data_IF_765382229232
#
_entry.id   IF_765382229232
#
_cell.length_a   1.000
_cell.length_b   1.000
_cell.length_c   1.000
_cell.angle_alpha   90.00
_cell.angle_beta   90.00
_cell.angle_gamma   90.00
#
_symmetry.space_group_name_H-M   'P 1'
#
loop_
_entity.id
_entity.type
_entity.pdbx_description
1 polymer ?
#
# COMPACT_ATOMS: atom_id res chain seq x y z
N UNK A 1 -6.23 -21.58 10.60
CA UNK A 1 -6.14 -20.21 10.49
C UNK A 1 -6.09 -19.71 9.11
N UNK A 2 -7.59 -19.39 8.88
CA UNK A 2 -8.38 -19.45 7.85
C UNK A 2 -7.43 -17.75 6.39
N UNK A 3 -7.08 -18.47 5.73
CA UNK A 3 -6.67 -17.29 4.52
C UNK A 3 -7.88 -16.80 4.05
N UNK A 4 -7.82 -15.19 3.72
CA UNK A 4 -8.71 -14.78 2.91
C UNK A 4 -8.80 -15.05 1.50
N UNK A 5 -9.71 -16.17 0.60
CA UNK A 5 -10.07 -15.72 -0.61
C UNK A 5 -10.40 -14.88 -1.06
N UNK A 6 -10.23 -14.30 -2.19
CA UNK A 6 -11.21 -13.67 -2.97
C UNK A 6 -12.12 -13.75 -4.35
N UNK A 7 -13.47 -13.90 -4.58
CA UNK A 7 -13.22 -14.43 -6.04
C UNK A 7 -13.15 -13.39 -6.80
N UNK A 8 -13.29 -13.40 -8.04
CA UNK A 8 -12.67 -12.89 -9.96
C UNK A 8 -13.72 -11.86 -9.23
N UNK A 9 -15.02 -11.06 -9.09
CA UNK A 9 -15.74 -10.21 -8.80
C UNK A 9 -14.87 -9.28 -7.99
N UNK A 10 -14.79 -10.16 -6.78
CA UNK A 10 -14.54 -9.10 -5.83
C UNK A 10 -13.44 -9.06 -5.78
N UNK A 11 -12.26 -9.17 -6.58
CA UNK A 11 -10.80 -8.92 -6.42
C UNK A 11 -11.64 -7.66 -7.97
N UNK A 12 -11.63 -7.82 -9.05
CA UNK A 12 -12.32 -6.85 -9.77
C UNK A 12 -12.68 -5.54 -8.95
N UNK A 13 -14.02 -5.62 -8.16
CA UNK A 13 -14.42 -4.45 -8.01
C UNK A 13 -13.40 -3.64 -6.60
N UNK A 14 -12.73 -4.56 -6.09
CA UNK A 14 -11.48 -4.02 -5.07
C UNK A 14 -10.47 -3.27 -5.96
N UNK A 15 -9.96 -3.32 -6.96
CA UNK A 15 -8.74 -3.18 -8.30
C UNK A 15 -8.70 -1.55 -8.29
N UNK A 16 -10.10 -1.27 -8.44
CA UNK A 16 -9.37 0.74 -8.28
C UNK A 16 -9.37 1.16 -7.03
N UNK A 17 -9.91 0.67 -5.94
CA UNK A 17 -9.58 1.28 -4.33
C UNK A 17 -8.19 0.86 -4.31
N UNK A 18 -7.89 -0.75 -4.78
CA UNK A 18 -6.31 -0.71 -4.06
C UNK A 18 -5.90 0.10 -5.14
N UNK A 19 -5.90 0.33 -6.28
CA UNK A 19 -4.77 1.36 -6.88
C UNK A 19 -4.71 2.26 -6.13
N UNK A 20 -5.68 3.23 -5.69
CA UNK A 20 -6.06 4.35 -4.99
C UNK A 20 -4.98 4.61 -3.85
N UNK A 21 -5.50 3.05 -2.90
CA UNK A 21 -4.67 3.33 -1.56
C UNK A 21 -2.92 3.03 -1.84
N UNK A 22 -2.50 2.43 -3.00
CA UNK A 22 -1.34 2.01 -3.08
C UNK A 22 -0.40 3.03 -3.06
N UNK A 23 -1.03 4.47 -4.00
CA UNK A 23 -0.49 5.47 -3.93
C UNK A 23 0.57 6.27 -2.36
N UNK A 24 0.29 5.67 -1.40
CA UNK A 24 0.20 6.06 -0.19
C UNK A 24 1.40 5.45 0.35
N UNK A 25 2.53 4.29 -0.88
CA UNK A 25 3.27 3.42 -0.19
C UNK A 25 4.69 4.00 -1.55
N UNK A 26 4.30 5.08 -2.54
CA UNK A 26 5.23 5.85 -3.40
C UNK A 26 6.13 7.26 -2.30
N UNK A 27 6.93 7.24 -2.43
CA UNK A 27 7.61 8.26 -2.75
C UNK A 27 7.27 9.12 -2.86
N UNK A 28 6.60 9.92 -2.80
CA UNK A 28 5.68 10.71 -3.43
C UNK A 28 5.14 12.02 -2.32
N UNK A 29 4.54 12.47 -2.66
CA UNK A 29 4.03 13.52 -1.68
C UNK A 29 2.34 13.61 -2.30
N UNK A 30 1.24 13.07 -1.86
CA UNK A 30 0.24 12.84 -1.85
C UNK A 30 -0.27 14.34 -2.14
N UNK A 31 -1.54 14.44 -2.90
CA UNK A 31 -1.94 15.86 -2.88
C UNK A 31 -3.07 16.09 -2.38
N UNK A 32 -4.47 16.90 -2.60
CA UNK A 32 -5.95 16.39 -2.60
C UNK A 32 -5.85 15.60 -3.20
N UNK A 33 -6.08 15.71 -4.90
CA UNK A 33 -6.30 14.67 -5.32
C UNK A 33 -6.71 13.41 -5.65
N UNK A 34 -6.02 12.60 -4.81
CA UNK A 34 -4.88 11.55 -4.59
C UNK A 34 -5.94 11.25 -3.80
N UNK A 35 -6.49 11.61 -2.51
CA UNK A 35 -7.30 11.23 -2.08
C UNK A 35 -8.94 11.48 -2.17
N UNK A 36 -9.00 12.33 -2.97
CA UNK A 36 -10.31 12.48 -3.77
C UNK A 36 -10.27 11.16 -4.49
N UNK A 37 -9.26 10.53 -5.51
CA UNK A 37 -9.47 9.44 -6.18
C UNK A 37 -9.73 8.25 -5.22
N UNK A 38 -9.18 8.25 -3.81
CA UNK A 38 -9.77 7.14 -2.95
C UNK A 38 -11.21 7.14 -2.29
N UNK A 39 -11.46 8.15 -1.84
CA UNK A 39 -13.06 8.37 -1.49
C UNK A 39 -13.88 8.47 -3.16
N UNK A 40 -13.62 8.40 -4.75
CA UNK A 40 -14.27 8.38 -5.67
C UNK A 40 -14.28 6.59 -5.75
N UNK A 41 -12.91 6.10 -5.67
CA UNK A 41 -13.17 4.55 -5.83
C UNK A 41 -14.04 3.50 -5.12
N UNK A 42 -13.75 4.31 -3.91
CA UNK A 42 -14.67 4.08 -2.49
C UNK A 42 -15.75 3.48 -2.41
N UNK A 43 -16.65 4.91 -3.32
CA UNK A 43 -18.04 5.12 -3.74
C UNK A 43 -18.50 4.21 -4.79
N UNK A 44 -17.84 4.56 -5.87
CA UNK A 44 -17.76 3.73 -6.89
C UNK A 44 -18.02 1.95 -6.55
N UNK A 45 -17.07 1.58 -5.99
CA UNK A 45 -16.89 0.31 -5.67
C UNK A 45 -17.83 -0.45 -4.80
N UNK A 46 -19.23 0.80 -3.80
CA UNK A 46 -19.84 0.19 -2.99
C UNK A 46 -19.47 0.31 -1.68
N UNK A 47 -18.00 0.33 -1.55
CA UNK A 47 -17.75 0.50 -0.03
C UNK A 47 -17.50 0.81 1.19
N UNK A 48 -18.09 0.69 2.28
CA UNK A 48 -17.86 1.52 3.09
C UNK A 48 -16.69 2.01 4.20
N UNK A 49 -17.18 2.75 4.80
CA UNK A 49 -15.93 2.92 5.82
C UNK A 49 -15.10 2.34 6.43
N UNK A 50 -15.74 1.22 6.93
CA UNK A 50 -15.25 0.35 7.94
C UNK A 50 -14.43 -0.77 6.65
N UNK A 51 -15.18 -0.79 5.49
CA UNK A 51 -14.59 -1.92 4.88
C UNK A 51 -13.42 -0.93 3.89
N UNK A 52 -13.10 0.05 3.63
CA UNK A 52 -12.17 1.00 3.29
C UNK A 52 -11.02 0.66 4.08
N UNK A 53 -11.37 0.59 5.28
CA UNK A 53 -9.81 1.00 6.65
C UNK A 53 -9.67 -1.02 6.57
N UNK A 54 -10.64 -2.00 6.56
CA UNK A 54 -10.26 -3.08 6.61
C UNK A 54 -9.33 -3.96 4.90
N UNK A 55 -9.90 -3.06 3.92
CA UNK A 55 -8.95 -3.31 2.72
C UNK A 55 -7.65 -2.91 2.70
N UNK A 56 -7.70 -1.40 3.34
CA UNK A 56 -6.23 -0.67 3.40
C UNK A 56 -5.46 -1.17 4.51
N UNK A 57 -5.94 -1.93 5.87
CA UNK A 57 -5.12 -2.43 6.71
C UNK A 57 -4.50 -4.11 6.52
N UNK A 58 -5.45 -4.73 5.64
CA UNK A 58 -5.53 -6.26 5.70
C UNK A 58 -5.03 -6.87 4.24
N UNK A 59 -4.95 -5.95 3.02
CA UNK A 59 -5.27 -6.07 1.65
C UNK A 59 -3.83 -5.25 1.09
N UNK A 60 -4.22 -3.66 1.32
CA UNK A 60 -3.21 -2.84 0.69
C UNK A 60 -1.90 -3.08 0.86
N UNK A 61 -1.76 -2.52 2.41
CA UNK A 61 -0.76 -2.36 3.57
C UNK A 61 0.32 -3.82 3.92
N UNK A 62 -0.06 -4.89 4.22
CA UNK A 62 0.72 -6.29 3.95
C UNK A 62 1.43 -6.36 2.74
N UNK A 63 0.67 -6.05 1.36
CA UNK A 63 1.34 -5.99 0.19
C UNK A 63 2.40 -4.93 0.12
N UNK A 64 2.32 -4.03 0.57
CA UNK A 64 3.37 -2.62 -0.08
C UNK A 64 4.21 -2.45 0.92
N UNK A 65 3.99 -2.83 2.12
CA UNK A 65 4.65 -2.27 3.43
C UNK A 65 6.21 -2.66 3.31
N UNK A 66 6.95 -3.11 2.22
CA UNK A 66 8.33 -3.14 2.19
C UNK A 66 8.91 -2.01 1.08
N UNK A 67 8.12 -1.06 0.67
CA UNK A 67 8.66 -0.01 -0.08
C UNK A 67 8.10 1.52 0.50
N UNK A 68 8.13 0.86 2.12
CA UNK A 68 8.01 2.27 3.28
C UNK A 68 9.63 1.90 3.56
N UNK A 69 9.91 0.95 3.27
CA UNK A 69 11.73 0.56 4.05
C UNK A 69 12.59 0.40 3.19
N UNK A 70 12.45 1.33 1.84
CA UNK A 70 13.40 1.70 0.32
C UNK A 70 13.82 2.54 0.87
N UNK A 71 14.83 2.97 0.34
CA UNK A 71 15.99 4.21 0.65
C UNK A 71 15.71 5.18 -0.62
N UNK A 72 14.98 4.67 -2.08
CA UNK A 72 14.42 5.80 -2.99
C UNK A 72 13.17 4.18 -3.12
N UNK A 73 12.05 4.76 -2.72
CA UNK A 73 10.80 4.29 -3.24
C UNK A 73 10.55 3.71 -4.20
N UNK A 74 9.55 3.35 -4.70
CA UNK A 74 8.60 3.50 -6.20
C UNK A 74 8.41 4.75 -6.33
N UNK A 75 8.24 5.02 -7.69
CA UNK A 75 7.91 6.29 -7.70
C UNK A 75 7.22 7.04 -9.04
N UNK A 76 6.91 5.07 -9.77
CA UNK A 76 6.42 5.28 -11.17
C UNK A 76 5.26 5.20 -11.40
N UNK A 77 4.76 4.89 -9.53
CA UNK A 77 3.45 3.97 -9.85
C UNK A 77 3.51 2.83 -9.91
N UNK A 78 2.36 1.79 -9.26
CA UNK A 78 1.96 0.12 -9.74
C UNK A 78 1.37 0.08 -10.80
N UNK A 79 1.87 -0.36 -11.92
CA UNK A 79 1.02 -1.52 -12.26
C UNK A 79 0.45 -2.37 -11.93
N UNK A 80 -1.26 -2.36 -12.58
CA UNK A 80 -2.30 -2.68 -12.21
C UNK A 80 -2.39 -4.43 -11.72
N UNK A 81 -1.35 -4.69 -12.41
CA UNK A 81 -1.50 -6.49 -12.97
C UNK A 81 -0.92 -6.78 -11.94
N UNK A 82 0.41 -5.75 -11.71
CA UNK A 82 1.85 -6.56 -10.75
C UNK A 82 1.27 -6.68 -9.24
N UNK A 83 0.42 -4.78 -9.08
CA UNK A 83 -0.33 -4.91 -7.68
C UNK A 83 -1.21 -5.75 -7.22
N UNK A 84 -2.15 -6.31 -8.23
CA UNK A 84 -2.96 -7.61 -7.66
C UNK A 84 -2.48 -8.76 -7.25
N UNK A 85 -1.47 -9.24 -8.28
CA UNK A 85 -0.37 -10.50 -7.84
C UNK A 85 0.56 -10.03 -6.70
N UNK A 86 0.86 -9.03 -6.40
CA UNK A 86 1.10 -8.85 -4.69
C UNK A 86 0.40 -8.77 -3.59
N UNK A 87 -0.39 -8.07 -3.56
CA UNK A 87 -2.30 -8.41 -2.95
C UNK A 87 -2.68 -9.94 -2.68
N UNK A 88 -3.02 -10.44 -3.76
CA UNK A 88 -3.17 -11.70 -3.71
C UNK A 88 -1.99 -12.87 -3.07
N UNK A 89 -0.74 -12.41 -2.91
CA UNK A 89 0.48 -12.81 -3.03
C UNK A 89 0.30 -12.94 -1.17
N UNK A 90 -0.05 -11.66 -0.87
CA UNK A 90 0.00 -10.91 0.52
C UNK A 90 -1.02 -11.74 1.51
N UNK A 91 -2.17 -11.89 0.55
CA UNK A 91 -3.51 -12.57 1.35
C UNK A 91 -3.32 -14.08 1.37
N UNK A 92 -2.30 -14.94 1.09
CA UNK A 92 -2.34 -16.47 1.21
C UNK A 92 -0.92 -16.34 2.32
N UNK A 93 -0.19 -15.06 2.61
CA UNK A 93 0.76 -15.36 3.63
C UNK A 93 0.03 -15.32 4.98
N UNK A 94 0.84 -16.15 6.12
CA UNK A 94 0.31 -16.35 6.98
C UNK A 94 0.43 -15.04 7.83
N UNK A 95 -1.03 -15.11 8.89
CA UNK A 95 -0.62 -13.80 9.80
C UNK A 95 -0.05 -13.23 10.61
N UNK A 96 0.63 -13.98 11.28
CA UNK A 96 2.08 -13.62 11.78
C UNK A 96 3.06 -13.07 11.03
N UNK A 97 3.39 -13.07 9.85
CA UNK A 97 4.14 -12.32 9.22
C UNK A 97 4.16 -11.00 9.40
N UNK A 98 2.39 -10.29 9.59
CA UNK A 98 2.09 -8.83 9.48
C UNK A 98 2.80 -8.14 10.95
N UNK A 99 3.22 -9.14 11.90
CA UNK A 99 3.76 -8.63 12.86
C UNK A 99 4.90 -8.11 12.58
N UNK A 100 5.79 -8.43 11.76
CA UNK A 100 7.48 -7.83 11.41
C UNK A 100 6.93 -6.61 11.11
N UNK A 101 6.01 -5.90 10.11
CA UNK A 101 5.91 -4.42 9.52
C UNK A 101 4.67 -3.91 10.50
N UNK A 102 4.85 -4.21 11.97
CA UNK A 102 3.21 -3.61 12.96
C UNK A 102 3.42 -2.03 13.11
N UNK A 103 5.05 -1.72 13.30
CA UNK A 103 4.92 -0.56 13.83
C UNK A 103 5.02 0.62 12.78
N UNK A 104 5.60 0.13 11.35
CA UNK A 104 4.96 0.91 10.25
C UNK A 104 3.82 1.10 9.66
N UNK A 105 2.56 0.05 10.19
CA UNK A 105 1.56 0.30 10.18
C UNK A 105 0.77 0.96 10.82
N UNK A 106 0.99 0.72 12.26
CA UNK A 106 0.55 2.08 13.11
C UNK A 106 1.20 3.06 12.70
N UNK A 107 2.20 3.88 12.29
CA UNK A 107 2.74 4.86 11.75
C UNK A 107 1.69 5.45 10.95
N UNK A 108 1.65 4.88 9.43
CA UNK A 108 1.46 5.06 8.42
C UNK A 108 -0.29 5.27 8.89
N UNK A 109 -0.85 4.29 9.17
CA UNK A 109 -2.52 4.60 9.78
C UNK A 109 -2.89 5.70 10.59
N UNK A 110 -2.09 5.95 11.67
CA UNK A 110 -2.08 7.31 12.71
C UNK A 110 -1.97 9.05 11.33
N UNK A 111 -0.98 8.92 10.85
CA UNK A 111 -0.42 9.40 9.29
C UNK A 111 -1.90 9.94 8.61
N UNK A 112 -2.27 8.64 7.78
CA UNK A 112 -3.45 8.74 6.80
C UNK A 112 -4.55 8.47 6.85
N UNK A 113 -4.81 7.74 7.95
CA UNK A 113 -6.13 7.58 7.98
C UNK A 113 -7.00 8.36 8.55
N UNK A 114 -6.58 9.29 9.31
CA UNK A 114 -7.63 10.74 9.17
C UNK A 114 -7.51 11.82 8.31
N UNK A 115 -6.83 11.11 6.97
CA UNK A 115 -7.38 12.26 5.66
C UNK A 115 -8.20 11.73 4.95
N UNK A 116 -7.93 10.07 4.67
CA UNK A 116 -8.79 9.13 4.67
C UNK A 116 -10.34 9.38 4.74
N UNK A 117 -10.30 9.02 6.30
CA UNK A 117 -11.57 9.55 6.88
C UNK A 117 -11.90 11.12 6.31
N UNK A 118 -11.69 11.63 6.21
CA UNK A 118 -12.30 13.17 5.75
C UNK A 118 -12.52 12.73 4.57
N UNK A 119 -11.85 12.67 3.69
CA UNK A 119 -12.33 12.82 2.20
C UNK A 119 -13.14 11.76 2.32
N UNK A 120 -13.64 10.76 2.82
CA UNK A 120 -14.89 9.72 2.75
C UNK A 120 -15.84 9.96 3.16
N UNK A 121 -15.73 11.23 4.47
CA UNK A 121 -16.55 11.64 4.78
C UNK A 121 -17.07 13.54 4.00
N UNK A 122 -16.68 13.51 3.10
CA UNK A 122 -17.01 14.70 2.15
C UNK A 122 -16.47 15.95 2.66
N UNK A 123 -15.07 15.75 3.79
CA UNK A 123 -14.38 16.81 4.12
C UNK A 123 -13.16 16.68 3.43
N UNK A 124 -12.52 18.49 3.68
CA UNK A 124 -11.14 18.58 2.79
C UNK A 124 -9.91 17.72 4.01
N UNK A 125 -8.79 17.05 3.25
CA UNK A 125 -8.41 16.18 4.43
C UNK A 125 -7.23 17.69 4.73
N UNK A 126 -6.46 17.19 5.86
CA UNK A 126 -5.59 17.73 6.11
C UNK A 126 -4.26 17.72 6.01
N UNK A 127 -3.99 18.73 4.64
CA UNK A 127 -2.58 18.71 3.98
C UNK A 127 -1.56 19.27 4.39
N UNK A 128 -1.57 19.26 6.33
CA UNK A 128 -0.40 20.09 6.80
C UNK A 128 1.00 19.44 6.52
N UNK A 129 1.93 19.81 5.71
CA UNK A 129 3.42 19.07 5.62
C UNK A 129 3.35 18.28 6.50
N UNK A 130 3.55 17.03 6.50
CA UNK A 130 3.42 14.95 7.05
C UNK A 130 5.45 16.01 7.21
N UNK A 131 5.55 15.05 8.53
CA UNK A 131 6.99 15.14 9.35
C UNK A 131 8.13 14.66 7.82
N UNK A 132 9.18 15.17 7.39
CA UNK A 132 9.71 14.43 6.44
C UNK A 132 9.95 12.80 7.50
N UNK A 133 9.67 12.26 6.18
CA UNK A 133 10.27 11.05 6.44
C UNK A 133 11.67 10.46 7.09
N UNK A 134 11.25 9.99 7.97
CA UNK A 134 13.08 9.47 8.76
C UNK A 134 13.69 9.33 7.81
N UNK A 135 14.77 9.61 7.50
CA UNK A 135 16.02 8.53 6.95
C UNK A 135 15.56 7.01 7.14
N UNK A 136 15.66 6.04 6.42
CA UNK A 136 15.51 4.53 6.64
C UNK A 136 16.35 4.21 6.58
N UNK A 137 17.37 3.32 7.63
CA UNK A 137 18.76 2.85 8.44
C UNK A 137 19.26 2.34 7.35
N UNK A 138 20.55 2.46 7.05
CA UNK A 138 21.46 1.93 6.54
C UNK A 138 21.21 0.56 5.97
N UNK A 139 21.10 -0.21 6.95
CA UNK A 139 20.70 -1.40 6.46
C UNK A 139 19.34 -1.98 5.79
N UNK A 140 18.52 -1.21 5.30
CA UNK A 140 16.75 -1.29 5.23
C UNK A 140 17.61 -1.12 2.66
N UNK A 141 18.73 -0.11 3.10
CA UNK A 141 19.72 0.16 1.74
C UNK A 141 20.08 -0.77 1.38
N UNK A 142 20.54 -2.01 1.98
CA UNK A 142 21.42 -2.89 1.49
C UNK A 142 20.49 -4.44 1.38
N UNK A 143 19.44 -4.29 2.15
CA UNK A 143 18.28 -5.43 1.34
C UNK A 143 17.63 -4.86 0.54
N UNK A 144 17.31 -3.09 -0.10
CA UNK A 144 17.05 -3.02 -1.42
C UNK A 144 17.75 -3.57 -2.29
N UNK A 145 19.28 -3.15 -2.17
CA UNK A 145 20.19 -3.37 -3.23
C UNK A 145 20.11 -4.78 -3.17
N UNK A 146 19.85 -6.19 -2.26
CA UNK A 146 20.28 -7.49 -2.62
C UNK A 146 18.62 -7.95 -3.39
N UNK A 147 17.82 -7.11 -3.27
CA UNK A 147 16.05 -7.65 -4.58
C UNK A 147 16.58 -6.73 -5.68
N UNK A 148 16.72 -5.83 -5.99
CA UNK A 148 17.28 -5.73 -7.14
C UNK A 148 18.06 -6.32 -8.09
N UNK A 149 19.44 -6.54 -7.50
CA UNK A 149 20.46 -7.39 -7.67
C UNK A 149 19.63 -8.79 -8.15
N UNK A 150 19.36 -9.36 -7.00
CA UNK A 150 17.95 -10.85 -7.33
C UNK A 150 17.31 -10.61 -8.76
N UNK A 151 16.78 -9.36 -8.47
CA UNK A 151 15.53 -9.48 -9.67
C UNK A 151 16.58 -9.44 -10.63
N UNK A 152 17.60 -8.73 -11.25
CA UNK A 152 18.64 -8.45 -12.28
C UNK A 152 19.12 -9.77 -12.65
N UNK A 153 19.65 -10.63 -11.88
CA UNK A 153 20.22 -11.97 -11.69
C UNK A 153 18.74 -12.76 -12.72
N UNK A 154 18.17 -12.45 -12.62
CA UNK A 154 16.52 -13.63 -12.89
C UNK A 154 16.75 -13.10 -14.39
N UNK A 155 16.60 -11.86 -14.64
CA UNK A 155 16.75 -11.19 -15.95
C UNK A 155 17.35 -11.28 -17.01
N UNK A 156 18.98 -11.21 -16.25
CA UNK A 156 20.29 -11.63 -17.11
C UNK A 156 20.61 -12.63 -17.17
N UNK A 157 19.94 -13.76 -16.29
CA UNK A 157 20.64 -15.22 -16.79
C UNK A 157 21.86 -15.57 -15.91
N UNK A 158 21.88 -14.50 -14.87
CA UNK A 158 23.02 -14.72 -14.04
C UNK A 158 23.14 -15.77 -12.78
N UNK A 159 22.05 -16.91 -13.04
CA UNK A 159 22.06 -17.66 -12.25
C UNK A 159 21.50 -19.28 -13.00
#
# INVERSE_FOLDING_TARGET
>A
MVERVLSEDQITARMPLWCALSELFLDTQMQRQDYEAIARAAREGGFSTDQVRDIFEREVFPALAFNLMQVAGEWAGFDADVLRERILLALGRPQASRFLTGGLKKQLMAEEWPRILAVLEGREPNLTEAPVKPEPPILAIAAGLLVVLAGLALVFGWL
#
